data_IF_490478263583
#
_entry.id   IF_490478263583
#
_cell.length_a   1.000
_cell.length_b   1.000
_cell.length_c   1.000
_cell.angle_alpha   90.00
_cell.angle_beta   90.00
_cell.angle_gamma   90.00
#
_symmetry.space_group_name_H-M   'P 1'
#
loop_
_entity.id
_entity.type
_entity.pdbx_description
1 polymer ?
#
# COMPACT_ATOMS: atom_id res chain seq x y z
N UNK A 1 -28.48 -31.06 4.03
CA UNK A 1 -27.10 -31.07 2.84
C UNK A 1 -25.89 -30.21 3.57
N UNK A 2 -24.40 -30.35 3.58
CA UNK A 2 -23.60 -29.46 3.91
C UNK A 2 -23.39 -28.49 3.42
N UNK A 3 -23.67 -27.45 3.37
CA UNK A 3 -23.32 -25.85 2.52
C UNK A 3 -21.78 -26.10 1.73
N UNK A 4 -21.81 -26.62 0.38
CA UNK A 4 -20.44 -26.04 0.12
C UNK A 4 -19.79 -24.36 0.10
N UNK A 5 -18.61 -25.16 0.66
CA UNK A 5 -17.83 -23.38 0.81
C UNK A 5 -17.87 -22.53 -0.30
N UNK A 6 -17.76 -21.21 0.21
CA UNK A 6 -17.58 -20.35 -0.12
C UNK A 6 -16.14 -20.26 -1.01
N UNK A 7 -15.91 -19.84 -2.21
CA UNK A 7 -14.32 -19.68 -2.82
C UNK A 7 -13.55 -19.20 -1.77
N UNK A 8 -13.54 -18.22 -0.80
CA UNK A 8 -12.98 -17.79 0.09
C UNK A 8 -12.24 -18.44 1.19
N UNK A 9 -13.21 -19.63 1.73
CA UNK A 9 -13.17 -20.38 2.84
C UNK A 9 -12.64 -22.03 1.58
N UNK A 10 -12.99 -22.07 0.53
CA UNK A 10 -12.13 -23.07 -0.31
C UNK A 10 -10.58 -22.71 -0.44
N UNK A 11 -10.20 -21.76 -0.70
CA UNK A 11 -8.94 -20.95 -0.35
C UNK A 11 -8.53 -21.14 0.83
N UNK A 12 -9.33 -21.10 1.88
CA UNK A 12 -8.52 -21.24 3.40
C UNK A 12 -8.17 -22.29 3.47
N UNK A 13 -9.18 -23.37 3.34
CA UNK A 13 -9.45 -25.35 3.52
C UNK A 13 -8.34 -25.38 2.71
N UNK A 14 -7.93 -25.58 1.39
CA UNK A 14 -7.04 -25.57 0.14
C UNK A 14 -5.51 -25.32 0.33
N UNK A 15 -5.25 -23.98 1.50
CA UNK A 15 -4.17 -23.46 2.35
C UNK A 15 -3.73 -24.30 3.73
N UNK A 16 -4.60 -25.11 4.20
CA UNK A 16 -4.60 -25.55 5.46
C UNK A 16 -4.45 -27.01 5.53
N UNK A 17 -4.70 -27.54 4.40
CA UNK A 17 -4.40 -29.00 3.17
C UNK A 17 -3.01 -28.60 2.36
N UNK A 18 -2.74 -27.81 2.33
CA UNK A 18 -1.00 -27.66 1.45
C UNK A 18 -1.82 -27.87 -0.17
N UNK A 19 -2.58 -27.43 -0.28
CA UNK A 19 -3.27 -27.32 -1.88
C UNK A 19 -2.07 -26.09 -2.17
N UNK A 20 -1.43 -26.28 -3.63
CA UNK A 20 -0.57 -25.62 -4.08
C UNK A 20 -0.71 -24.90 -5.66
N UNK A 21 -2.43 -25.62 -6.25
CA UNK A 21 -2.37 -25.01 -7.40
C UNK A 21 -3.69 -24.67 -7.65
N UNK A 22 -4.26 -24.27 -8.31
CA UNK A 22 -5.58 -23.68 -8.34
C UNK A 22 -6.59 -24.83 -9.37
N UNK A 23 -6.04 -25.80 -9.95
CA UNK A 23 -6.27 -27.09 -10.23
C UNK A 23 -6.62 -28.04 -8.72
N UNK A 24 -6.25 -28.24 -7.90
CA UNK A 24 -5.78 -28.57 -6.50
C UNK A 24 -6.95 -27.93 -5.76
N UNK A 25 -7.45 -26.50 -6.02
CA UNK A 25 -8.26 -26.00 -5.75
C UNK A 25 -9.59 -26.36 -5.87
N UNK A 26 -9.84 -27.07 -6.64
CA UNK A 26 -11.17 -27.36 -7.26
C UNK A 26 -11.94 -28.17 -6.89
N UNK A 27 -11.51 -29.01 -6.05
CA UNK A 27 -12.35 -30.29 -5.32
C UNK A 27 -12.74 -29.45 -3.75
N UNK A 28 -12.30 -28.44 -3.67
CA UNK A 28 -12.98 -27.49 -2.61
C UNK A 28 -13.56 -26.69 -2.85
N UNK A 29 -14.25 -26.64 -4.30
CA UNK A 29 -14.97 -25.21 -4.60
C UNK A 29 -15.90 -26.26 -6.05
N UNK A 30 -17.01 -25.46 -6.00
CA UNK A 30 -17.89 -25.91 -6.58
C UNK A 30 -17.49 -25.36 -8.46
N UNK A 31 -16.32 -24.17 -8.35
CA UNK A 31 -16.05 -23.35 -9.45
C UNK A 31 -15.24 -23.92 -10.28
N UNK A 32 -14.87 -24.10 -11.41
CA UNK A 32 -14.01 -24.68 -12.77
C UNK A 32 -13.06 -24.08 -12.54
N UNK A 33 -11.45 -24.45 -12.67
CA UNK A 33 -10.25 -23.71 -12.78
C UNK A 33 -10.72 -22.21 -13.26
N UNK A 34 -11.26 -22.22 -13.91
CA UNK A 34 -11.40 -21.38 -14.94
C UNK A 34 -12.17 -20.08 -14.12
N UNK A 35 -13.39 -20.52 -13.67
CA UNK A 35 -13.83 -19.46 -13.09
C UNK A 35 -13.79 -19.42 -11.60
N UNK A 36 -12.75 -20.10 -11.19
CA UNK A 36 -11.66 -19.45 -9.56
C UNK A 36 -11.02 -18.74 -10.20
N UNK A 37 -10.40 -18.71 -11.30
CA UNK A 37 -9.52 -17.17 -12.10
C UNK A 37 -9.88 -16.56 -11.99
N UNK A 38 -11.14 -16.19 -12.67
CA UNK A 38 -11.93 -15.16 -12.94
C UNK A 38 -12.57 -14.61 -11.64
N UNK A 39 -13.21 -15.24 -10.76
CA UNK A 39 -13.30 -14.81 -9.11
C UNK A 39 -12.11 -14.08 -8.50
N UNK A 40 -11.20 -14.80 -8.38
CA UNK A 40 -9.66 -14.10 -7.78
C UNK A 40 -9.56 -12.82 -8.28
N UNK A 41 -9.96 -12.81 -9.68
CA UNK A 41 -9.56 -11.30 -10.17
C UNK A 41 -10.73 -10.25 -10.18
N UNK A 42 -11.92 -10.53 -9.11
CA UNK A 42 -12.97 -9.57 -9.19
C UNK A 42 -12.19 -9.55 -8.06
N UNK A 43 -12.89 -8.29 -7.52
CA UNK A 43 -12.67 -7.00 -6.54
C UNK A 43 -13.73 -7.69 -4.92
N UNK A 44 -14.43 -8.86 -5.13
CA UNK A 44 -15.69 -9.50 -4.38
C UNK A 44 -14.91 -10.61 -3.19
N UNK A 45 -13.39 -10.96 -3.47
CA UNK A 45 -12.71 -11.20 -2.16
C UNK A 45 -13.08 -11.21 -0.81
N UNK A 46 -13.28 -9.81 -0.68
CA UNK A 46 -13.14 -9.32 0.67
C UNK A 46 -14.42 -8.68 0.86
N UNK A 47 -15.48 -9.19 1.53
CA UNK A 47 -17.01 -9.05 1.92
C UNK A 47 -16.28 -7.77 2.97
N UNK A 48 -17.62 -6.91 3.32
CA UNK A 48 -17.64 -6.00 4.43
C UNK A 48 -16.90 -6.30 5.89
N UNK A 49 -17.71 -7.48 6.07
CA UNK A 49 -17.75 -8.26 7.31
C UNK A 49 -16.00 -8.98 7.57
N UNK A 50 -15.60 -9.45 6.72
CA UNK A 50 -14.39 -9.70 6.44
C UNK A 50 -13.09 -8.97 6.81
N UNK A 51 -13.61 -7.83 6.21
CA UNK A 51 -12.47 -6.32 6.88
C UNK A 51 -12.87 -5.97 8.29
N UNK A 52 -14.33 -6.24 8.02
CA UNK A 52 -14.44 -5.61 10.36
C UNK A 52 -13.66 -6.95 10.44
N UNK A 53 -13.92 -8.42 10.86
CA UNK A 53 -13.14 -9.12 11.58
C UNK A 53 -11.80 -8.98 11.56
N UNK A 54 -11.08 -8.45 10.37
CA UNK A 54 -9.71 -8.20 10.36
C UNK A 54 -9.10 -7.64 11.37
N UNK A 55 -9.87 -5.99 11.30
CA UNK A 55 -9.76 -4.70 12.10
C UNK A 55 -10.33 -4.94 13.35
N UNK A 56 -11.04 -6.43 13.76
CA UNK A 56 -11.16 -5.85 15.18
C UNK A 56 -9.73 -6.72 15.77
N UNK A 57 -8.92 -7.17 15.53
CA UNK A 57 -7.22 -6.98 15.82
C UNK A 57 -6.53 -6.54 15.38
N UNK A 58 -6.55 -4.85 15.42
CA UNK A 58 -5.87 -3.69 14.89
C UNK A 58 -5.76 -3.08 16.13
N UNK A 59 -4.55 -2.78 16.33
CA UNK A 59 -3.96 -1.92 17.54
C UNK A 59 -4.91 -0.59 17.15
N UNK A 60 -5.33 -0.02 18.74
CA UNK A 60 -6.16 1.37 18.70
C UNK A 60 -4.67 2.49 18.73
N UNK A 61 -5.69 3.46 17.27
CA UNK A 61 -4.27 4.35 17.05
C UNK A 61 -3.84 3.78 15.96
N UNK A 62 -3.84 2.77 15.39
CA UNK A 62 -3.23 1.98 14.04
C UNK A 62 -3.82 2.99 12.61
N UNK A 63 -2.84 2.87 11.65
CA UNK A 63 -2.68 3.57 10.21
C UNK A 63 -3.26 2.49 9.21
N UNK A 64 -4.24 3.08 8.33
CA UNK A 64 -4.41 2.30 7.04
C UNK A 64 -2.94 2.69 6.13
N UNK A 65 -1.99 1.36 6.01
CA UNK A 65 -0.66 1.53 4.89
C UNK A 65 -1.55 1.23 3.55
N UNK A 66 -1.35 1.56 2.51
CA UNK A 66 -2.08 1.25 0.84
C UNK A 66 -0.35 1.30 0.03
N UNK A 67 0.06 -0.18 -0.36
CA UNK A 67 0.85 -0.21 -1.38
C UNK A 67 0.70 -0.87 -2.27
N UNK A 68 1.21 -1.39 -3.37
CA UNK A 68 0.78 -2.69 -4.45
C UNK A 68 2.07 -3.24 -4.34
N UNK A 69 1.86 -4.57 -4.15
CA UNK A 69 2.75 -5.82 -4.64
C UNK A 69 3.33 -6.17 -6.06
N UNK A 70 4.45 -6.80 -6.64
CA UNK A 70 4.16 -7.30 -8.00
C UNK A 70 4.79 -8.60 -7.61
N UNK A 71 4.19 -9.90 -7.93
CA UNK A 71 4.65 -11.16 -7.92
C UNK A 71 4.73 -11.06 -9.72
N UNK A 72 6.09 -11.65 -9.81
CA UNK A 72 6.80 -11.87 -11.17
C UNK A 72 6.18 -13.13 -11.59
N UNK A 73 6.35 -13.36 -12.77
CA UNK A 73 6.19 -14.17 -13.41
C UNK A 73 7.15 -14.54 -14.57
N UNK A 74 7.28 -16.15 -15.01
CA UNK A 74 8.07 -16.22 -16.52
C UNK A 74 7.15 -16.78 -17.77
N UNK A 75 5.65 -16.81 -17.45
CA UNK A 75 5.25 -17.27 -18.22
C UNK A 75 4.32 -16.01 -18.90
N UNK A 76 3.70 -16.25 -20.00
CA UNK A 76 3.00 -14.97 -20.51
C UNK A 76 1.91 -15.39 -20.84
N UNK A 77 1.63 -16.88 -20.90
CA UNK A 77 -0.02 -16.96 -21.09
C UNK A 77 -1.31 -17.26 -19.72
N UNK A 78 -0.38 -16.60 -19.12
CA UNK A 78 -1.14 -16.37 -18.39
C UNK A 78 -2.62 -14.99 -18.10
N UNK A 79 -3.69 -15.55 -17.27
CA UNK A 79 -5.07 -14.44 -17.07
C UNK A 79 -4.12 -13.24 -16.16
N UNK A 80 -3.99 -11.89 -16.28
CA UNK A 80 -4.46 -10.99 -15.90
C UNK A 80 -2.39 -10.80 -15.72
N UNK A 81 -1.73 -11.51 -16.22
CA UNK A 81 -0.28 -11.41 -16.30
C UNK A 81 0.23 -9.86 -17.29
N UNK A 82 0.42 -9.10 -17.19
CA UNK A 82 1.26 -7.80 -17.69
C UNK A 82 2.61 -7.70 -17.44
N UNK A 83 3.50 -6.46 -18.09
CA UNK A 83 4.32 -5.97 -17.43
C UNK A 83 3.94 -5.22 -16.87
N UNK A 84 4.57 -4.51 -15.79
CA UNK A 84 4.41 -3.52 -14.88
C UNK A 84 6.10 -3.18 -14.61
N UNK A 85 5.93 -1.92 -13.76
CA UNK A 85 7.22 -0.79 -13.85
C UNK A 85 7.74 -1.58 -12.07
N UNK A 86 8.69 -1.84 -12.20
CA UNK A 86 9.52 -1.79 -10.77
C UNK A 86 9.98 -1.03 -10.58
N UNK A 87 10.54 -0.27 -9.00
CA UNK A 87 11.10 0.73 -8.96
C UNK A 87 12.62 1.05 -8.99
N UNK A 88 12.75 0.08 -9.84
CA UNK A 88 14.22 -0.30 -10.17
C UNK A 88 14.42 0.17 -11.43
N UNK A 89 13.93 1.06 -11.93
CA UNK A 89 14.08 1.37 -13.61
C UNK A 89 13.77 -0.80 -14.49
N UNK A 90 13.22 -1.38 -13.98
CA UNK A 90 12.85 -2.44 -15.07
C UNK A 90 11.82 -2.94 -14.80
N UNK A 91 11.07 -3.09 -16.51
CA UNK A 91 9.71 -3.70 -16.24
C UNK A 91 9.91 -5.32 -16.24
N UNK A 92 8.70 -5.72 -15.56
CA UNK A 92 9.23 -7.10 -15.00
C UNK A 92 7.56 -7.71 -15.33
N UNK A 93 7.22 -8.84 -16.03
CA UNK A 93 6.17 -9.37 -16.18
C UNK A 93 6.07 -10.03 -14.93
N UNK A 94 4.23 -9.97 -14.68
CA UNK A 94 3.59 -10.48 -13.30
C UNK A 94 2.47 -10.01 -13.10
N UNK A 95 1.90 -10.59 -12.41
CA UNK A 95 0.54 -10.24 -11.29
C UNK A 95 0.98 -8.94 -10.74
N UNK A 96 -0.45 -7.77 -10.49
CA UNK A 96 0.32 -6.55 -9.36
C UNK A 96 -1.13 -6.79 -8.47
N UNK A 97 -0.77 -6.54 -7.34
CA UNK A 97 -1.76 -6.44 -6.71
C UNK A 97 -1.83 -5.38 -5.93
N UNK A 98 -3.05 -4.78 -5.07
CA UNK A 98 -2.95 -3.67 -4.19
C UNK A 98 -3.58 -4.13 -2.88
N UNK A 99 -2.18 -4.01 -1.99
CA UNK A 99 -2.47 -4.44 -0.54
C UNK A 99 -3.04 -3.16 1.05
N UNK A 100 -3.30 -4.02 1.55
CA UNK A 100 -3.96 -2.64 2.54
C UNK A 100 -3.88 -3.45 3.92
N UNK A 101 -3.19 -2.59 4.83
CA UNK A 101 -2.88 -3.05 6.32
C UNK A 101 -3.47 -2.06 7.12
N UNK A 102 -3.55 -2.20 8.56
CA UNK A 102 -3.41 -1.70 9.48
C UNK A 102 -1.91 -2.13 9.97
N UNK A 103 -1.55 -0.61 10.64
CA UNK A 103 -0.15 -0.93 10.83
C UNK A 103 0.00 0.33 12.55
N UNK A 104 0.97 0.21 13.45
CA UNK A 104 1.15 0.58 14.40
C UNK A 104 2.99 0.54 14.48
N UNK A 105 3.36 1.55 15.18
CA UNK A 105 4.87 1.74 15.78
C UNK A 105 5.04 0.07 16.51
N UNK A 106 5.63 -0.66 16.60
CA UNK A 106 6.21 -1.69 17.81
C UNK A 106 5.35 -3.04 17.86
N UNK A 107 4.27 -2.64 16.88
CA UNK A 107 3.53 -3.35 16.53
C UNK A 107 3.25 -4.80 15.25
N UNK A 108 2.55 -5.57 15.14
CA UNK A 108 2.53 -6.55 14.23
C UNK A 108 1.47 -5.98 12.99
N UNK A 109 1.64 -6.04 11.73
CA UNK A 109 0.63 -5.35 10.85
C UNK A 109 -0.90 -6.24 11.21
N UNK A 110 -1.46 -5.60 11.05
CA UNK A 110 -2.50 -6.95 10.70
C UNK A 110 -3.30 -6.62 9.11
N UNK A 111 -3.14 -7.70 8.08
CA UNK A 111 -3.64 -7.57 6.49
C UNK A 111 -4.85 -7.23 6.65
N UNK A 112 -5.59 -6.28 5.87
CA UNK A 112 -6.75 -6.06 5.55
C UNK A 112 -7.38 -6.94 4.16
N UNK A 113 -6.41 -6.48 2.95
CA UNK A 113 -7.04 -7.11 1.54
C UNK A 113 -5.71 -6.93 0.88
N UNK A 114 -5.63 -7.72 0.19
CA UNK A 114 -5.56 -8.12 -0.90
C UNK A 114 -5.95 -8.00 -2.53
N UNK A 115 -6.21 -7.19 -3.46
CA UNK A 115 -6.81 -6.91 -4.31
C UNK A 115 -5.86 -7.53 -6.06
N UNK A 116 -6.23 -7.96 -6.59
CA UNK A 116 -5.50 -7.91 -8.17
C UNK A 116 -5.90 -6.54 -8.94
N UNK A 117 -4.64 -5.88 -9.26
CA UNK A 117 -5.16 -4.72 -9.96
C UNK A 117 -4.90 -4.98 -11.38
N UNK A 118 -6.29 -4.43 -11.99
CA UNK A 118 -6.23 -4.51 -13.66
C UNK A 118 -4.99 -3.84 -14.41
N UNK A 119 -4.62 -4.08 -15.13
CA UNK A 119 -3.62 -3.51 -15.74
C UNK A 119 -4.34 -2.98 -16.96
N UNK A 120 -4.08 -1.48 -17.78
CA UNK A 120 -5.14 -0.59 -18.41
C UNK A 120 -5.24 -1.49 -19.54
N UNK A 121 -4.20 -2.40 -20.13
CA UNK A 121 -4.54 -3.16 -21.43
C UNK A 121 -5.40 -4.17 -21.16
N UNK A 122 -6.37 -4.43 -19.83
CA UNK A 122 -6.45 -5.59 -19.64
C UNK A 122 -8.24 -4.81 -18.96
N UNK A 123 -8.07 -4.03 -19.42
CA UNK A 123 -9.19 -3.07 -19.18
C UNK A 123 -10.63 -3.62 -19.98
N UNK A 124 -11.56 -4.37 -18.88
CA UNK A 124 -13.00 -4.48 -19.46
C UNK A 124 -13.87 -3.87 -18.41
N UNK A 125 -15.10 -3.61 -18.79
CA UNK A 125 -16.49 -3.52 -18.04
C UNK A 125 -16.37 -4.17 -16.60
N UNK A 126 -16.70 -5.67 -16.55
CA UNK A 126 -15.68 -6.28 -15.54
C UNK A 126 -15.02 -6.43 -14.58
N UNK A 127 -13.70 -5.77 -15.64
CA UNK A 127 -12.22 -5.66 -14.75
C UNK A 127 -12.11 -3.93 -14.44
N UNK A 128 -12.41 -3.27 -14.24
CA UNK A 128 -12.18 -1.82 -14.62
C UNK A 128 -10.31 -1.69 -14.24
N UNK A 129 -10.07 -0.56 -14.47
CA UNK A 129 -8.80 -0.21 -14.61
C UNK A 129 -8.65 0.87 -13.91
N UNK A 130 -7.78 0.82 -12.57
CA UNK A 130 -7.83 2.66 -12.00
C UNK A 130 -6.18 2.54 -11.80
N UNK A 131 -6.22 3.94 -11.65
CA UNK A 131 -5.07 4.52 -11.16
C UNK A 131 -4.53 4.27 -10.07
N UNK A 132 -3.07 4.17 -9.70
CA UNK A 132 -2.63 4.43 -8.33
C UNK A 132 -3.86 5.27 -7.82
N UNK A 133 -4.29 6.63 -7.63
CA UNK A 133 -4.77 7.37 -6.78
C UNK A 133 -6.61 6.62 -6.71
N UNK A 134 -7.06 6.12 -7.68
CA UNK A 134 -8.46 5.39 -7.77
C UNK A 134 -8.50 4.50 -6.59
N UNK A 135 -7.20 3.66 -7.04
CA UNK A 135 -7.14 2.65 -6.50
C UNK A 135 -6.97 2.52 -4.79
N UNK A 136 -6.21 3.91 -4.08
CA UNK A 136 -6.38 3.92 -2.80
C UNK A 136 -7.68 4.74 -2.43
N UNK A 137 -8.40 5.84 -3.14
CA UNK A 137 -9.51 6.01 -2.74
C UNK A 137 -10.60 5.04 -2.95
N UNK A 138 -10.87 3.74 -3.49
CA UNK A 138 -12.02 2.39 -3.82
C UNK A 138 -11.56 1.62 -2.60
N UNK A 139 -10.45 1.81 -2.04
CA UNK A 139 -9.82 1.10 -0.28
C UNK A 139 -10.25 1.49 0.53
N UNK A 140 -10.16 2.91 0.72
CA UNK A 140 -10.42 3.78 1.94
C UNK A 140 -11.45 3.67 2.17
N UNK A 141 -12.28 3.51 0.91
CA UNK A 141 -13.63 3.46 1.22
C UNK A 141 -14.45 2.96 1.04
N UNK A 142 -13.54 1.46 0.98
CA UNK A 142 -14.18 0.27 1.65
C UNK A 142 -14.02 -0.03 3.18
N UNK A 143 -12.95 0.65 3.69
CA UNK A 143 -12.50 0.53 5.11
C UNK A 143 -13.20 1.24 5.26
N UNK A 144 -13.78 2.41 5.23
CA UNK A 144 -14.45 3.39 5.79
C UNK A 144 -16.37 2.68 5.59
N UNK A 145 -16.46 2.05 4.51
CA UNK A 145 -17.93 1.44 4.73
C UNK A 145 -18.40 0.07 5.82
N UNK A 146 -17.00 -0.62 6.14
CA UNK A 146 -16.89 -1.72 6.76
C UNK A 146 -16.54 -1.11 8.49
N UNK A 147 -17.04 0.01 8.72
CA UNK A 147 -16.03 0.74 10.42
C UNK A 147 -14.99 0.77 10.32
N UNK A 148 -13.89 0.15 9.65
CA UNK A 148 -12.44 -0.41 9.98
C UNK A 148 -11.87 1.18 10.32
N UNK A 149 -11.63 1.22 11.60
CA UNK A 149 -10.88 2.10 12.61
C UNK A 149 -9.64 2.60 11.92
N UNK A 150 -9.21 4.06 12.17
CA UNK A 150 -7.70 4.59 11.44
C UNK A 150 -6.98 5.40 12.02
N UNK A 151 -6.07 6.43 11.83
CA UNK A 151 -5.74 7.40 12.59
C UNK A 151 -5.40 8.16 11.40
N UNK A 152 -5.23 7.24 10.16
CA UNK A 152 -5.02 8.08 9.18
C UNK A 152 -4.25 6.94 7.76
N UNK A 153 -3.69 7.67 7.27
CA UNK A 153 -3.54 7.23 5.57
C UNK A 153 -1.94 7.11 5.32
N UNK A 154 -1.12 6.08 5.26
CA UNK A 154 0.52 6.13 5.24
C UNK A 154 0.45 5.46 3.65
N UNK A 155 1.08 6.51 2.90
CA UNK A 155 1.36 6.38 1.35
C UNK A 155 2.13 6.15 0.72
N UNK A 156 2.75 5.81 0.14
CA UNK A 156 4.24 6.19 -1.24
C UNK A 156 3.63 6.71 -1.92
N UNK A 157 5.51 6.89 -2.95
CA UNK A 157 5.49 8.21 -3.54
C UNK A 157 4.33 8.23 -5.07
N UNK A 158 3.90 6.59 -5.08
CA UNK A 158 2.79 6.58 -6.24
C UNK A 158 1.40 6.96 -5.47
N UNK A 159 1.47 7.20 -4.92
CA UNK A 159 -0.45 7.68 -4.71
C UNK A 159 -0.05 9.15 -3.90
N UNK A 160 1.45 10.13 -4.25
CA UNK A 160 1.36 11.22 -3.55
C UNK A 160 1.06 12.49 -4.65
N UNK A 161 -0.12 12.28 -4.93
CA UNK A 161 -0.75 13.06 -5.81
C UNK A 161 -1.55 14.36 -4.97
N UNK A 162 -2.15 15.93 -6.06
CA UNK A 162 -3.10 16.31 -4.85
C UNK A 162 -4.42 15.53 -4.64
N UNK A 163 -5.06 14.51 -5.74
CA UNK A 163 -6.08 14.44 -5.53
C UNK A 163 -6.18 14.04 -4.21
N UNK A 164 -5.12 13.08 -3.27
CA UNK A 164 -5.07 11.83 -2.63
C UNK A 164 -4.96 12.90 -1.05
N UNK A 165 -4.28 13.88 -1.12
CA UNK A 165 -4.55 15.13 -0.27
C UNK A 165 -5.94 15.94 -0.10
N UNK A 166 -6.68 16.10 -1.39
CA UNK A 166 -8.17 16.46 -1.28
C UNK A 166 -9.16 15.84 -0.77
N UNK A 167 -9.13 14.35 -0.93
CA UNK A 167 -9.85 13.32 -0.91
C UNK A 167 -9.46 12.87 1.22
N UNK A 168 -8.29 13.18 1.29
CA UNK A 168 -7.63 12.81 2.69
C UNK A 168 -8.57 13.98 3.74
N UNK A 169 -8.90 15.07 2.84
CA UNK A 169 -9.66 16.27 3.52
C UNK A 169 -10.73 16.19 3.59
N UNK A 170 -11.64 15.77 2.24
CA UNK A 170 -13.16 15.45 2.16
C UNK A 170 -13.68 14.75 3.25
N UNK A 171 -12.38 13.74 3.52
CA UNK A 171 -13.58 12.54 4.27
C UNK A 171 -12.51 13.01 5.76
N UNK A 172 -11.79 13.86 6.54
CA UNK A 172 -11.21 14.40 7.48
C UNK A 172 -10.20 13.17 7.96
N UNK A 173 -9.56 12.25 7.12
CA UNK A 173 -8.91 11.31 7.41
C UNK A 173 -7.37 12.08 7.43
N UNK A 174 -6.58 12.01 8.21
CA UNK A 174 -5.29 12.72 7.80
C UNK A 174 -4.23 12.10 7.12
N UNK A 175 -2.95 12.27 6.40
CA UNK A 175 -2.65 11.61 5.34
C UNK A 175 -1.16 11.78 5.27
N UNK A 176 0.07 10.96 5.59
CA UNK A 176 1.28 10.48 5.40
C UNK A 176 1.62 10.34 4.20
N UNK A 177 2.43 10.81 3.62
CA UNK A 177 2.55 10.19 2.10
C UNK A 177 3.97 10.86 1.39
N UNK A 178 4.58 10.03 1.26
CA UNK A 178 6.00 10.38 0.59
C UNK A 178 6.18 10.84 -0.79
N UNK A 179 6.76 11.92 -0.95
CA UNK A 179 7.23 13.15 -1.79
C UNK A 179 8.53 12.87 -2.16
N UNK A 180 8.37 13.31 -3.43
CA UNK A 180 9.38 13.21 -4.71
C UNK A 180 10.30 14.68 -4.49
N UNK A 181 11.57 14.57 -5.15
CA UNK A 181 12.28 15.45 -4.73
C UNK A 181 11.92 17.01 -5.69
N UNK A 182 11.38 16.47 -6.71
CA UNK A 182 11.18 17.42 -7.73
C UNK A 182 9.50 18.34 -7.77
N UNK A 183 8.82 17.38 -6.41
CA UNK A 183 7.80 18.42 -6.17
C UNK A 183 7.55 19.84 -6.17
N UNK A 184 7.26 20.71 -6.92
CA UNK A 184 6.84 22.16 -6.55
C UNK A 184 5.85 22.50 -5.11
N UNK A 185 6.36 23.36 -3.94
CA UNK A 185 5.59 23.47 -3.36
C UNK A 185 5.96 25.53 -3.33
N UNK A 186 4.99 26.12 -2.38
CA UNK A 186 5.28 27.20 -2.12
C UNK A 186 5.66 27.44 -0.73
N UNK A 187 6.63 28.11 -0.54
CA UNK A 187 7.74 28.50 0.71
C UNK A 187 7.71 29.55 1.01
N UNK A 188 7.80 30.51 1.97
CA UNK A 188 7.90 32.19 2.47
C UNK A 188 7.78 33.20 1.40
N UNK A 189 6.82 32.89 0.26
CA UNK A 189 6.36 33.53 -1.07
C UNK A 189 7.00 33.18 -2.42
N UNK A 190 8.05 31.90 -2.12
CA UNK A 190 9.01 31.48 -3.37
C UNK A 190 8.53 30.24 -4.27
N UNK A 191 8.27 29.95 -5.19
CA UNK A 191 7.89 28.44 -5.57
C UNK A 191 8.93 27.91 -5.91
N UNK A 192 9.42 26.70 -5.24
CA UNK A 192 10.94 25.74 -4.98
C UNK A 192 10.73 24.52 -4.99
N UNK A 193 11.18 24.17 -5.68
CA UNK A 193 11.09 22.18 -5.54
C UNK A 193 11.75 22.11 -4.32
N UNK A 194 11.23 20.52 -3.72
CA UNK A 194 11.72 19.93 -2.45
C UNK A 194 12.90 20.10 -1.95
N UNK A 195 13.56 19.58 -3.47
CA UNK A 195 15.02 19.20 -3.97
C UNK A 195 15.88 20.79 -3.60
N UNK A 196 15.23 22.12 -3.83
CA UNK A 196 16.08 23.01 -3.72
C UNK A 196 15.73 23.75 -2.81
N UNK A 197 14.63 23.42 -1.90
CA UNK A 197 13.80 24.05 -0.36
C UNK A 197 14.96 23.17 0.17
N UNK A 198 15.41 21.94 0.14
CA UNK A 198 15.90 20.85 1.18
C UNK A 198 17.04 21.57 1.33
N UNK A 199 18.27 22.29 0.79
CA UNK A 199 19.22 22.68 0.54
C UNK A 199 19.53 23.95 0.79
N UNK A 200 18.29 24.24 1.70
CA UNK A 200 17.99 25.45 2.59
C UNK A 200 18.53 24.83 3.70
N UNK A 201 18.20 23.75 4.47
CA UNK A 201 18.12 23.09 5.30
C UNK A 201 19.14 21.70 4.85
N UNK A 202 20.66 21.71 5.56
CA UNK A 202 21.26 20.88 5.08
C UNK A 202 21.57 20.38 7.06
N UNK A 203 21.69 19.04 7.06
CA UNK A 203 21.34 17.70 8.30
C UNK A 203 22.09 18.62 9.32
N UNK A 204 23.03 19.52 9.42
CA UNK A 204 23.53 20.42 10.88
C UNK A 204 22.22 21.35 11.04
N UNK A 205 21.67 21.82 10.49
CA UNK A 205 20.23 22.98 10.49
C UNK A 205 19.40 22.29 10.60
N UNK A 206 19.20 20.87 10.47
CA UNK A 206 17.96 19.62 11.15
C UNK A 206 18.51 18.99 12.40
N UNK A 207 16.91 18.86 13.23
CA UNK A 207 16.81 18.43 14.90
C UNK A 207 17.13 16.64 14.54
N UNK A 208 18.23 16.55 15.79
CA UNK A 208 18.09 15.07 15.71
C UNK A 208 17.21 14.15 16.21
N UNK A 209 16.35 13.13 15.93
CA UNK A 209 15.76 12.19 16.58
C UNK A 209 16.89 10.97 16.61
N UNK A 210 17.19 10.93 17.46
CA UNK A 210 18.05 9.69 18.10
C UNK A 210 17.73 8.50 17.78
N UNK A 211 16.37 8.05 18.30
CA UNK A 211 15.46 6.92 18.37
C UNK A 211 15.32 6.44 16.57
N UNK A 212 15.62 7.34 15.90
CA UNK A 212 15.52 6.92 14.23
C UNK A 212 17.16 7.26 13.57
N UNK A 213 18.10 7.88 14.17
CA UNK A 213 18.91 8.25 13.73
C UNK A 213 18.81 8.64 12.75
N UNK A 214 17.70 9.93 12.50
CA UNK A 214 17.71 10.82 11.54
C UNK A 214 17.38 12.17 11.97
N UNK A 215 18.13 13.22 10.90
CA UNK A 215 17.50 14.77 11.30
C UNK A 215 16.74 14.82 10.68
N UNK A 216 15.68 16.14 10.90
CA UNK A 216 14.34 16.42 10.15
C UNK A 216 14.21 17.87 10.16
N UNK A 217 13.70 18.07 9.91
CA UNK A 217 13.05 19.79 9.64
C UNK A 217 12.03 19.52 9.25
N UNK A 218 10.78 20.10 10.04
CA UNK A 218 9.19 20.67 9.74
C UNK A 218 8.99 21.72 9.14
N UNK A 219 8.48 22.05 7.76
CA UNK A 219 8.47 22.96 7.21
C UNK A 219 6.84 23.20 6.63
N UNK A 220 5.86 24.26 7.63
CA UNK A 220 4.11 24.65 6.66
C UNK A 220 5.15 24.89 5.02
N UNK A 221 4.04 24.72 4.07
CA UNK A 221 4.20 24.73 3.41
C UNK A 221 2.78 24.85 2.01
N UNK A 222 2.81 25.21 0.81
CA UNK A 222 1.69 25.11 0.45
C UNK A 222 2.10 25.11 -1.18
N UNK A 223 0.43 24.66 -1.54
CA UNK A 223 0.50 23.97 -3.14
C UNK A 223 -1.23 24.89 -3.41
N UNK A 224 -1.84 24.36 -4.95
CA UNK A 224 -3.12 24.72 -4.97
C UNK A 224 -4.14 23.79 -4.18
N UNK A 225 -4.07 22.22 -3.79
CA UNK A 225 -4.52 22.65 -3.00
C UNK A 225 -4.65 22.43 -1.67
N UNK A 226 -4.05 23.95 -1.01
CA UNK A 226 -4.03 24.42 0.23
C UNK A 226 -2.66 24.06 1.11
N UNK A 227 -2.40 24.22 2.21
CA UNK A 227 -1.50 24.43 3.02
C UNK A 227 -1.26 22.93 3.81
N UNK A 228 -0.18 22.53 3.80
CA UNK A 228 0.17 20.98 4.64
C UNK A 228 1.91 21.22 5.03
N UNK A 229 1.99 20.56 5.85
CA UNK A 229 3.44 20.27 6.46
C UNK A 229 4.17 19.47 5.53
N UNK A 230 6.04 19.49 5.24
CA UNK A 230 6.50 18.62 5.20
C UNK A 230 7.68 18.68 5.80
N UNK A 231 8.46 17.29 6.07
CA UNK A 231 9.29 16.71 7.05
C UNK A 231 10.48 16.43 5.69
N UNK A 232 11.30 17.38 6.03
CA UNK A 232 12.82 17.05 5.39
C UNK A 232 13.49 15.99 6.06
N UNK A 233 13.64 14.26 5.40
CA UNK A 233 14.26 13.80 6.40
C UNK A 233 15.66 13.52 5.92
N UNK A 234 16.73 13.69 6.17
CA UNK A 234 18.47 12.75 6.31
C UNK A 234 18.32 11.67 7.44
N UNK A 235 18.78 11.05 6.82
CA UNK A 235 19.42 9.41 7.07
C UNK A 235 21.01 9.22 6.56
N UNK A 236 21.39 8.75 7.47
CA UNK A 236 23.04 8.35 6.99
C UNK A 236 22.34 6.98 6.41
N UNK A 237 22.99 6.53 5.06
CA UNK A 237 22.93 5.62 4.09
C UNK A 237 24.86 5.18 3.88
N UNK A 238 25.36 4.38 4.05
CA UNK A 238 26.42 4.15 3.82
C UNK A 238 27.94 5.32 4.12
N UNK A 239 27.67 5.22 5.28
CA UNK A 239 27.84 7.01 5.71
C UNK A 239 27.95 8.23 4.84
N UNK A 240 27.35 8.32 3.53
CA UNK A 240 26.43 9.53 3.61
C UNK A 240 24.88 10.18 3.47
N UNK A 241 24.92 11.22 4.15
CA UNK A 241 23.74 11.72 3.87
C UNK A 241 23.12 11.52 2.88
N UNK A 242 22.01 11.09 3.05
CA UNK A 242 20.51 10.76 1.94
C UNK A 242 19.12 11.59 2.56
N UNK A 243 18.70 12.01 1.61
CA UNK A 243 17.43 12.29 1.77
C UNK A 243 15.71 11.98 1.45
N UNK A 244 15.16 11.99 2.21
CA UNK A 244 13.68 11.75 1.61
C UNK A 244 12.32 12.64 2.13
N UNK A 245 10.95 12.70 1.46
CA UNK A 245 10.23 13.98 2.62
C UNK A 245 9.49 13.08 2.45
N UNK A 246 8.07 13.67 3.49
CA UNK A 246 7.09 13.90 4.25
C UNK A 246 5.96 14.27 3.67
N UNK A 247 4.89 14.12 3.22
CA UNK A 247 3.65 15.21 3.18
C UNK A 247 3.02 15.00 4.42
N UNK A 248 2.38 15.69 5.26
CA UNK A 248 1.39 15.67 6.04
C UNK A 248 0.01 16.65 6.42
N UNK A 249 -0.47 15.74 6.47
CA UNK A 249 -2.13 17.18 6.84
C UNK A 249 -2.59 16.46 8.01
N UNK A 250 -1.88 16.08 9.02
CA UNK A 250 -1.61 16.12 10.21
C UNK A 250 -1.79 17.56 11.07
N UNK A 251 -1.68 18.03 10.58
CA UNK A 251 -1.47 19.48 11.45
C UNK A 251 -0.71 19.79 12.65
N UNK A 252 -1.35 20.59 13.65
CA UNK A 252 -0.55 20.75 15.28
C UNK A 252 -0.52 19.47 15.79
N UNK A 253 -1.51 18.52 15.49
CA UNK A 253 -1.90 17.52 16.65
C UNK A 253 -0.99 16.15 16.28
N UNK A 254 -0.15 16.39 15.00
CA UNK A 254 0.65 15.37 14.53
C UNK A 254 2.53 15.92 14.91
N UNK A 255 3.02 15.48 16.08
CA UNK A 255 4.34 15.88 16.41
C UNK A 255 5.45 15.22 15.22
N UNK A 256 6.37 15.82 15.05
CA UNK A 256 7.69 14.89 14.11
C UNK A 256 8.04 13.71 14.81
N UNK A 257 8.01 13.33 16.06
CA UNK A 257 8.15 12.19 16.57
C UNK A 257 7.13 10.85 16.04
N UNK A 258 6.12 11.43 16.33
CA UNK A 258 4.50 10.80 16.25
C UNK A 258 4.69 10.25 14.50
N UNK A 259 4.88 11.23 13.68
CA UNK A 259 4.57 11.43 12.86
C UNK A 259 6.06 10.37 11.51
N UNK A 260 7.30 10.42 12.50
CA UNK A 260 8.35 9.68 11.75
C UNK A 260 8.22 7.89 12.19
N UNK A 261 6.92 8.36 13.79
CA UNK A 261 6.55 6.68 13.98
C UNK A 261 5.74 6.04 12.69
N UNK A 262 4.68 6.40 12.82
CA UNK A 262 4.28 6.78 11.68
C UNK A 262 4.13 6.25 10.40
N UNK A 263 5.51 6.41 9.87
CA UNK A 263 6.33 6.42 8.72
C UNK A 263 7.02 5.17 8.51
N UNK A 264 7.47 4.83 10.16
CA UNK A 264 8.48 3.59 10.27
C UNK A 264 7.57 2.18 10.45
N UNK A 265 5.90 2.35 10.45
CA UNK A 265 5.48 1.65 10.86
C UNK A 265 4.61 0.96 9.82
N UNK A 266 4.80 1.92 8.78
CA UNK A 266 4.37 1.95 7.03
C UNK A 266 5.20 0.16 6.58
N UNK A 267 6.19 0.23 7.30
CA UNK A 267 7.23 -0.74 6.88
C UNK A 267 6.64 -2.64 6.94
N UNK A 268 5.56 -2.34 8.19
CA UNK A 268 4.92 -3.44 8.45
C UNK A 268 3.82 -4.20 7.18
N UNK A 269 3.66 -3.06 6.07
CA UNK A 269 3.18 -3.25 4.55
C UNK A 269 4.00 -4.53 4.11
N UNK A 270 5.38 -4.16 4.39
CA UNK A 270 6.41 -4.36 3.08
C UNK A 270 6.61 -5.96 3.57
N UNK A 271 6.78 -6.17 5.16
CA UNK A 271 6.49 -7.25 5.65
C UNK A 271 5.71 -8.31 5.27
N UNK A 272 4.42 -7.86 5.27
CA UNK A 272 3.00 -8.52 4.59
C UNK A 272 3.70 -8.64 3.10
N UNK A 273 3.75 -8.00 2.61
CA UNK A 273 4.34 -8.21 1.12
C UNK A 273 5.88 -9.52 0.77
N UNK A 274 6.57 -9.49 1.89
CA UNK A 274 7.49 -10.44 1.62
C UNK A 274 6.81 -11.78 2.33
N UNK A 275 6.02 -11.97 2.98
CA UNK A 275 5.56 -13.24 3.20
C UNK A 275 4.04 -13.80 2.06
N UNK A 276 3.78 -12.54 1.53
CA UNK A 276 2.95 -12.84 0.51
C UNK A 276 3.80 -13.59 -0.58
N UNK A 277 4.82 -12.60 -1.04
CA UNK A 277 5.36 -13.31 -1.86
C UNK A 277 6.08 -14.78 -1.75
N UNK A 278 6.78 -15.17 -0.78
CA UNK A 278 7.15 -16.31 -0.43
C UNK A 278 6.05 -17.24 -0.51
N UNK A 279 5.13 -17.19 0.06
CA UNK A 279 4.02 -18.35 0.38
C UNK A 279 3.36 -18.44 -1.71
N UNK A 280 3.56 -17.63 -2.23
CA UNK A 280 3.33 -17.31 -3.88
C UNK A 280 4.43 -17.88 -4.48
N UNK A 281 5.88 -17.73 -4.09
CA UNK A 281 7.07 -17.69 -5.05
C UNK A 281 7.37 -19.12 -4.89
N UNK A 282 7.22 -19.99 -3.57
CA UNK A 282 8.20 -21.75 -3.06
C UNK A 282 7.39 -22.55 -4.64
N UNK A 283 8.53 -23.60 -4.71
CA UNK A 283 7.68 -24.41 -6.06
C UNK A 283 6.45 -24.84 -5.46
N UNK A 284 5.86 -24.91 -4.26
CA UNK A 284 4.78 -25.53 -3.76
C UNK A 284 3.71 -24.24 -4.08
N UNK A 285 4.29 -22.86 -4.10
CA UNK A 285 3.36 -21.68 -3.57
C UNK A 285 2.17 -21.87 -4.92
N UNK A 286 1.34 -21.08 -4.43
CA UNK A 286 0.03 -20.85 -5.52
C UNK A 286 0.15 -20.70 -7.21
N UNK A 287 1.78 -19.17 -6.96
CA UNK A 287 1.95 -18.49 -7.87
C UNK A 287 2.52 -19.87 -8.73
N UNK A 288 3.35 -20.24 -8.76
CA UNK A 288 4.11 -21.58 -9.62
C UNK A 288 3.11 -22.63 -9.99
N UNK A 289 1.67 -22.50 -9.54
CA UNK A 289 1.08 -23.30 -10.03
C UNK A 289 -0.24 -22.82 -10.44
N UNK A 290 -0.78 -21.32 -10.32
CA UNK A 290 -1.31 -20.79 -10.99
C UNK A 290 -1.13 -20.51 -12.90
N UNK A 291 0.33 -21.26 -12.61
CA UNK A 291 1.42 -21.62 -14.14
C UNK A 291 1.27 -22.46 -14.69
N UNK A 292 0.83 -23.90 -13.57
CA UNK A 292 0.33 -25.14 -14.52
C UNK A 292 -0.97 -25.75 -15.37
#
# INVERSE_FOLDING_TARGET
MPRTPSLPQSIITAQLNRVTSLSGLVPYSTLRKSAISKEMARDSFESTEDLQRRARNAPDGAFLAIDFVMVPHAGRTMEGVNYHYSGQAQTRLGHQFTSAALVQFGEDPVPLLERFKVSQALHTEHYPYRTATQEMIHVVQDCLAAGVPMAGLLLDGEFGRDAAVTFSREHQIPVLIRAKANMTVHFEGESLTLGALSKQFPPDRCHLYAEFGWRVRRLSVAREVGGFDVLIVWRKLHGEWTRFFLFSTFGGDGTVRSLLRAWKARWGIEVIHRFFKLRVSTPAGVVCHMTS
#
